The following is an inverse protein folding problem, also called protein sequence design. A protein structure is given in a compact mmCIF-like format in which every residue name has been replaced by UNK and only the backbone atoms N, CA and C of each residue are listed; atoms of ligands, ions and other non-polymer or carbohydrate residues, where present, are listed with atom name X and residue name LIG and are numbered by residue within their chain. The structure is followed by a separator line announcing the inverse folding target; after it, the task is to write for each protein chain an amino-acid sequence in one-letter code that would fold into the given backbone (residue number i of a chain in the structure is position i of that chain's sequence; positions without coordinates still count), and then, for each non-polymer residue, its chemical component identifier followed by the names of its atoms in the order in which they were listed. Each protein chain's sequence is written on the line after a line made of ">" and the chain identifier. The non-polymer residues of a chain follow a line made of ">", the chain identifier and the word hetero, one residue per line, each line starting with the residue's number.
data_IF_029487679628
#
_entry.id   IF_029487679628
#
_cell.length_a   1.000
_cell.length_b   1.000
_cell.length_c   1.000
_cell.angle_alpha   90.00
_cell.angle_beta   90.00
_cell.angle_gamma   90.00
#
_symmetry.space_group_name_H-M   'P 1'
#
loop_
_entity.id
_entity.type
_entity.pdbx_description
1 polymer ?
#
# COMPACT_ATOMS: atom_id res chain seq x y z
N UNK A 1 -34.00 -72.81 11.38
CA UNK A 1 -32.88 -71.71 12.25
C UNK A 1 -32.10 -70.98 11.60
N UNK A 2 -31.47 -70.10 11.83
CA UNK A 2 -31.88 -68.53 12.33
C UNK A 2 -32.06 -68.02 10.84
N UNK A 3 -32.57 -67.23 10.02
CA UNK A 3 -32.32 -66.05 9.30
C UNK A 3 -31.40 -64.94 9.67
N UNK A 4 -30.39 -64.68 9.31
CA UNK A 4 -29.39 -63.45 9.48
C UNK A 4 -30.10 -62.55 8.45
N UNK A 5 -30.61 -61.28 9.28
CA UNK A 5 -31.23 -60.18 8.53
C UNK A 5 -30.17 -59.65 8.33
N UNK A 6 -29.75 -58.65 6.97
CA UNK A 6 -28.81 -58.28 6.26
C UNK A 6 -29.82 -56.46 6.39
N UNK A 7 -29.34 -56.01 7.12
CA UNK A 7 -29.69 -54.68 7.71
C UNK A 7 -29.38 -53.88 5.85
N UNK A 8 -29.87 -53.35 5.30
CA UNK A 8 -29.99 -52.29 4.32
C UNK A 8 -29.53 -51.43 4.91
N UNK A 9 -28.56 -50.56 4.51
CA UNK A 9 -28.02 -49.35 4.55
C UNK A 9 -28.42 -48.64 3.65
N UNK A 10 -29.61 -48.00 4.44
CA UNK A 10 -30.12 -46.52 3.44
C UNK A 10 -29.07 -46.00 2.65
N UNK A 11 -29.15 -45.91 1.58
CA UNK A 11 -28.28 -44.83 0.88
C UNK A 11 -28.33 -43.74 1.32
N UNK A 12 -27.63 -43.10 2.40
CA UNK A 12 -27.46 -41.53 2.80
C UNK A 12 -27.88 -40.28 1.83
N UNK A 13 -28.31 -39.83 1.77
CA UNK A 13 -29.03 -38.92 1.36
C UNK A 13 -28.22 -37.76 0.91
N UNK A 14 -28.03 -37.28 -0.29
CA UNK A 14 -27.58 -36.00 -0.70
C UNK A 14 -27.52 -34.85 0.15
N UNK A 15 -28.82 -34.57 0.89
CA UNK A 15 -29.33 -33.57 1.46
C UNK A 15 -28.55 -33.55 2.96
N UNK A 16 -27.91 -34.19 3.61
CA UNK A 16 -27.45 -33.96 4.74
C UNK A 16 -26.04 -33.43 4.85
N UNK A 17 -25.37 -33.43 3.39
CA UNK A 17 -24.15 -32.25 3.51
C UNK A 17 -24.45 -31.02 3.24
N UNK A 18 -25.66 -30.58 2.99
CA UNK A 18 -25.82 -28.75 3.00
C UNK A 18 -26.46 -28.41 3.97
N UNK A 19 -26.33 -29.06 5.41
CA UNK A 19 -26.30 -28.20 6.77
C UNK A 19 -25.11 -26.98 6.99
N UNK A 20 -24.07 -27.28 6.71
CA UNK A 20 -22.87 -26.61 6.80
C UNK A 20 -22.43 -25.45 5.59
N UNK A 21 -23.53 -24.81 4.87
CA UNK A 21 -23.12 -23.79 4.28
C UNK A 21 -23.92 -22.58 4.75
N UNK A 22 -22.81 -22.26 5.75
CA UNK A 22 -22.52 -21.15 6.77
C UNK A 22 -23.00 -20.04 5.93
N UNK A 23 -23.42 -18.67 6.17
CA UNK A 23 -23.72 -17.53 5.87
C UNK A 23 -22.42 -17.23 5.16
N UNK A 24 -21.28 -17.40 5.51
CA UNK A 24 -19.61 -17.15 4.39
C UNK A 24 -19.92 -17.79 3.26
N UNK A 25 -20.40 -19.13 2.97
CA UNK A 25 -20.16 -19.95 2.34
C UNK A 25 -21.45 -19.24 0.84
N UNK A 26 -22.42 -18.91 1.18
CA UNK A 26 -23.22 -18.39 0.55
C UNK A 26 -23.50 -17.02 -0.13
N UNK A 27 -22.23 -16.40 0.52
CA UNK A 27 -22.22 -14.93 0.38
C UNK A 27 -21.05 -14.42 -0.60
N UNK A 28 -20.03 -15.57 -0.68
CA UNK A 28 -18.52 -15.83 -0.96
C UNK A 28 -18.22 -15.25 -2.24
N UNK A 29 -19.54 -15.77 -3.55
CA UNK A 29 -19.61 -15.17 -4.73
C UNK A 29 -20.21 -13.95 -4.78
N UNK A 30 -21.26 -13.50 -3.93
CA UNK A 30 -21.35 -11.85 -3.93
C UNK A 30 -19.89 -11.39 -3.45
N UNK A 31 -19.23 -11.72 -2.02
CA UNK A 31 -18.56 -10.98 -1.97
C UNK A 31 -17.33 -11.19 -2.80
N UNK A 32 -16.60 -11.97 -3.46
CA UNK A 32 -15.76 -12.13 -5.05
C UNK A 32 -16.12 -11.34 -5.57
N UNK A 33 -17.46 -10.73 -6.23
CA UNK A 33 -18.19 -10.11 -7.15
C UNK A 33 -17.63 -8.72 -6.63
N UNK A 34 -17.86 -8.09 -5.46
CA UNK A 34 -17.85 -7.22 -5.02
C UNK A 34 -15.98 -6.96 -5.10
N UNK A 35 -15.42 -7.64 -4.82
CA UNK A 35 -13.92 -7.28 -4.48
C UNK A 35 -13.16 -7.20 -6.39
N UNK A 36 -13.86 -8.07 -7.06
CA UNK A 36 -13.85 -7.68 -8.54
C UNK A 36 -13.78 -6.03 -9.33
N UNK A 37 -15.00 -5.60 -7.75
CA UNK A 37 -15.50 -4.19 -8.57
C UNK A 37 -17.27 -4.55 -9.50
N UNK A 38 -17.30 -5.83 -9.84
CA UNK A 38 -18.34 -6.22 -10.68
C UNK A 38 -19.57 -6.46 -9.94
N UNK A 39 -20.40 -5.00 -9.89
CA UNK A 39 -21.42 -4.52 -8.93
C UNK A 39 -22.96 -5.59 -9.81
N UNK A 40 -22.84 -5.30 -11.10
CA UNK A 40 -24.01 -6.18 -11.73
C UNK A 40 -23.93 -7.34 -11.37
N UNK A 41 -23.02 -8.20 -11.34
CA UNK A 41 -23.07 -9.52 -11.20
C UNK A 41 -23.04 -9.78 -9.89
N UNK A 42 -22.94 -9.06 -8.68
CA UNK A 42 -22.46 -9.21 -7.39
C UNK A 42 -24.32 -8.79 -7.27
N UNK A 43 -24.77 -7.95 -7.65
CA UNK A 43 -26.38 -8.15 -7.37
C UNK A 43 -26.80 -8.86 -7.48
N UNK A 44 -27.29 -9.55 -8.82
CA UNK A 44 -27.33 -10.90 -9.39
C UNK A 44 -27.61 -12.06 -8.42
N UNK A 45 -25.88 -12.57 -7.73
CA UNK A 45 -25.75 -13.43 -7.35
C UNK A 45 -26.42 -13.12 -5.78
N UNK A 46 -26.50 -11.95 -5.49
CA UNK A 46 -27.37 -11.47 -3.87
C UNK A 46 -28.85 -11.99 -4.30
N UNK A 47 -29.35 -11.56 -5.95
CA UNK A 47 -30.96 -11.92 -5.51
C UNK A 47 -30.52 -13.48 -5.86
N UNK A 48 -29.96 -14.40 -6.32
CA UNK A 48 -29.75 -15.76 -6.17
C UNK A 48 -30.15 -16.17 -5.44
N UNK A 49 -29.01 -15.74 -4.27
CA UNK A 49 -28.86 -16.44 -2.62
C UNK A 49 -30.39 -15.73 -2.21
N UNK A 50 -31.28 -15.30 -2.26
CA UNK A 50 -32.17 -14.28 -1.81
C UNK A 50 -33.11 -15.38 -1.98
N UNK A 51 -32.88 -15.59 -3.48
CA UNK A 51 -34.70 -16.71 -3.74
C UNK A 51 -33.89 -17.78 -3.55
N UNK A 52 -32.61 -18.45 -3.72
CA UNK A 52 -32.68 -19.80 -3.57
C UNK A 52 -33.17 -20.11 -1.84
N UNK A 53 -32.73 -19.23 -1.24
CA UNK A 53 -33.00 -19.80 0.51
C UNK A 53 -33.53 -19.42 1.04
N UNK A 54 -34.74 -17.91 0.43
CA UNK A 54 -35.88 -17.25 1.50
C UNK A 54 -35.15 -16.39 2.05
N UNK A 55 -33.66 -15.57 1.76
CA UNK A 55 -33.32 -14.75 2.46
C UNK A 55 -33.27 -13.11 2.61
N UNK A 56 -34.23 -12.43 3.23
CA UNK A 56 -34.32 -11.06 3.22
C UNK A 56 -33.20 -10.76 3.15
N UNK A 57 -32.29 -10.86 3.68
CA UNK A 57 -30.72 -9.95 3.79
C UNK A 57 -30.26 -9.91 2.69
N UNK A 58 -30.26 -10.92 1.85
CA UNK A 58 -29.63 -10.98 0.46
C UNK A 58 -30.41 -10.25 -0.48
N UNK A 59 -31.37 -10.46 -0.30
CA UNK A 59 -32.52 -9.68 -1.13
C UNK A 59 -32.17 -8.18 -1.36
N UNK A 60 -32.24 -7.60 0.31
CA UNK A 60 -31.95 -6.09 0.68
C UNK A 60 -30.29 -6.05 0.18
N UNK A 61 -29.33 -7.22 0.34
CA UNK A 61 -28.06 -6.77 -0.58
C UNK A 61 -28.31 -6.34 -1.67
N UNK A 62 -28.91 -6.89 -2.28
CA UNK A 62 -28.76 -7.17 -3.87
C UNK A 62 -29.67 -5.42 -4.38
N UNK A 63 -30.75 -4.48 -4.35
CA UNK A 63 -31.19 -3.38 -3.84
C UNK A 63 -30.01 -2.68 -3.57
N UNK A 64 -29.30 -2.97 -2.28
CA UNK A 64 -28.43 -1.55 -1.82
C UNK A 64 -27.12 -1.70 -3.09
N UNK A 65 -26.69 -2.73 -3.79
CA UNK A 65 -25.56 -2.97 -4.78
C UNK A 65 -25.75 -2.42 -5.89
N UNK A 66 -27.08 -2.52 -6.23
CA UNK A 66 -27.92 -1.80 -7.76
C UNK A 66 -28.13 -0.17 -7.38
N UNK A 67 -28.25 0.32 -6.08
CA UNK A 67 -28.17 1.84 -5.93
C UNK A 67 -26.53 1.93 -5.80
N UNK A 68 -25.82 1.47 -5.25
CA UNK A 68 -24.23 1.82 -5.53
C UNK A 68 -23.75 1.62 -7.03
N UNK A 69 -24.15 0.52 -7.61
CA UNK A 69 -23.81 0.44 -8.94
C UNK A 69 -24.66 2.17 -9.79
N UNK A 70 -25.77 2.50 -9.61
CA UNK A 70 -26.14 3.48 -10.50
C UNK A 70 -25.63 4.74 -9.93
N UNK A 71 -24.77 4.96 -8.57
CA UNK A 71 -24.12 5.95 -8.09
C UNK A 71 -22.80 5.83 -8.93
N UNK A 72 -22.11 4.87 -8.94
CA UNK A 72 -21.06 4.44 -9.43
C UNK A 72 -21.40 4.78 -10.98
N UNK A 73 -22.36 4.66 -11.69
CA UNK A 73 -22.45 4.99 -13.06
C UNK A 73 -22.44 6.21 -13.11
N UNK A 74 -23.16 6.96 -12.29
CA UNK A 74 -22.88 8.12 -12.08
C UNK A 74 -21.55 8.90 -12.23
N UNK A 75 -20.62 8.56 -11.34
CA UNK A 75 -19.50 8.97 -11.18
C UNK A 75 -18.65 8.39 -12.46
N UNK A 76 -18.77 7.96 -13.59
CA UNK A 76 -18.20 7.33 -14.58
C UNK A 76 -17.35 8.62 -15.13
N UNK A 77 -16.12 8.10 -16.21
CA UNK A 77 -15.00 9.17 -16.93
C UNK A 77 -15.13 10.63 -15.66
N UNK A 78 -15.58 10.47 -14.12
CA UNK A 78 -14.70 11.71 -13.73
C UNK A 78 -13.63 11.16 -12.46
N UNK A 79 -12.76 10.50 -12.65
CA UNK A 79 -11.73 9.84 -12.11
C UNK A 79 -11.63 10.39 -10.50
N UNK A 80 -11.51 11.73 -10.62
CA UNK A 80 -10.94 12.40 -9.12
C UNK A 80 -12.47 12.53 -8.47
N UNK A 81 -13.68 12.27 -8.78
CA UNK A 81 -14.76 11.72 -7.95
C UNK A 81 -14.66 10.91 -7.22
N UNK A 82 -13.84 9.52 -8.35
CA UNK A 82 -14.78 8.23 -8.11
C UNK A 82 -13.15 7.88 -6.91
N UNK A 83 -12.16 9.26 -7.21
CA UNK A 83 -10.95 8.24 -6.08
C UNK A 83 -11.43 8.76 -4.48
N UNK A 84 -12.07 9.95 -4.80
CA UNK A 84 -12.32 10.43 -3.41
C UNK A 84 -13.85 9.58 -2.49
N UNK A 85 -14.29 9.40 -3.78
CA UNK A 85 -15.04 8.26 -3.01
C UNK A 85 -14.44 6.89 -2.44
N UNK A 86 -13.66 6.17 -2.94
CA UNK A 86 -12.26 5.28 -2.80
C UNK A 86 -11.99 5.35 -1.47
N UNK A 87 -11.41 6.65 -1.03
CA UNK A 87 -10.56 7.24 -0.17
C UNK A 87 -11.52 7.55 1.15
N UNK A 88 -12.59 7.80 0.98
CA UNK A 88 -14.17 8.65 2.13
C UNK A 88 -15.02 8.10 1.54
N UNK A 89 -15.28 6.95 2.16
CA UNK A 89 -16.72 6.07 1.48
C UNK A 89 -17.88 6.35 2.30
N UNK A 90 -17.59 6.92 3.58
CA UNK A 90 -18.70 6.63 4.81
C UNK A 90 -20.07 7.49 4.50
N UNK A 91 -20.28 8.93 3.94
CA UNK A 91 -21.31 8.87 4.11
C UNK A 91 -22.54 8.23 3.11
N UNK A 92 -21.80 7.15 1.60
CA UNK A 92 -22.48 6.70 1.14
C UNK A 92 -22.11 5.48 1.46
N UNK A 93 -21.66 4.88 2.16
CA UNK A 93 -21.41 3.15 2.39
C UNK A 93 -22.14 3.00 3.90
N UNK A 94 -22.11 4.05 4.81
CA UNK A 94 -23.18 3.34 6.28
C UNK A 94 -24.22 3.71 5.48
N UNK A 95 -25.03 4.05 5.05
CA UNK A 95 -25.97 3.60 4.57
C UNK A 95 -26.75 2.58 4.16
N UNK A 96 -25.83 1.66 3.65
CA UNK A 96 -26.08 0.09 2.96
C UNK A 96 -25.81 -0.98 4.70
N UNK A 97 -26.51 -1.33 4.21
CA UNK A 97 -26.38 -2.36 5.59
C UNK A 97 -25.44 -3.55 4.99
N UNK A 98 -24.32 -3.57 4.78
CA UNK A 98 -23.18 -4.52 4.47
C UNK A 98 -22.69 -4.78 5.93
N UNK A 99 -21.84 -6.26 6.12
CA UNK A 99 -21.32 -6.75 6.99
C UNK A 99 -19.59 -5.68 6.63
N UNK A 100 -18.93 -6.34 7.53
CA UNK A 100 -17.37 -6.09 7.43
C UNK A 100 -16.91 -6.79 6.31
N UNK A 101 -17.21 -7.86 6.08
CA UNK A 101 -16.40 -8.33 5.04
C UNK A 101 -16.72 -7.85 3.57
N UNK A 102 -18.14 -7.46 3.56
CA UNK A 102 -18.68 -6.98 2.21
C UNK A 102 -18.47 -5.54 2.44
N UNK A 103 -18.24 -5.04 3.29
CA UNK A 103 -18.08 -3.48 3.10
C UNK A 103 -16.27 -3.33 2.72
N UNK A 104 -15.43 -4.23 3.01
CA UNK A 104 -14.00 -4.40 2.88
C UNK A 104 -14.19 -5.05 1.63
N UNK A 105 -14.74 -6.09 0.61
CA UNK A 105 -15.02 -6.28 -0.96
C UNK A 105 -15.17 -4.79 -1.95
N UNK A 106 -16.57 -4.38 -1.14
CA UNK A 106 -16.85 -2.93 -2.32
C UNK A 106 -15.59 -2.08 -2.14
N UNK A 107 -14.64 -1.71 -0.86
CA UNK A 107 -13.85 -0.96 -0.69
C UNK A 107 -12.08 -1.30 -1.97
N UNK A 108 -12.04 -2.63 -1.67
CA UNK A 108 -11.04 -3.28 -2.69
C UNK A 108 -11.53 -3.09 -4.25
N UNK A 109 -12.90 -3.25 -4.30
CA UNK A 109 -13.70 -3.16 -5.69
C UNK A 109 -13.50 -1.61 -6.41
N UNK A 110 -13.68 -0.68 -5.34
CA UNK A 110 -13.79 0.82 -5.76
C UNK A 110 -12.57 1.30 -6.03
N UNK A 111 -11.60 1.37 -5.24
CA UNK A 111 -9.71 1.06 -5.59
C UNK A 111 -9.67 0.21 -7.04
N UNK A 112 -9.77 -0.88 -7.37
CA UNK A 112 -9.85 -1.63 -8.24
C UNK A 112 -10.34 -0.49 -9.56
N UNK A 113 -11.41 -0.10 -9.67
CA UNK A 113 -12.27 0.95 -10.59
C UNK A 113 -11.29 1.84 -11.17
N UNK A 114 -11.01 2.65 -9.71
CA UNK A 114 -9.92 3.86 -9.66
C UNK A 114 -8.53 3.79 -10.27
N UNK A 115 -8.23 2.70 -10.41
CA UNK A 115 -7.00 2.30 -10.92
C UNK A 115 -6.96 1.82 -12.16
N UNK A 116 -7.97 1.12 -12.69
CA UNK A 116 -8.27 0.53 -14.27
C UNK A 116 -9.05 2.02 -14.88
N UNK A 117 -9.80 2.79 -14.64
CA UNK A 117 -9.63 4.39 -14.94
C UNK A 117 -8.51 5.11 -15.73
N UNK A 118 -8.08 5.47 -14.54
CA UNK A 118 -6.48 5.91 -14.39
C UNK A 118 -5.71 5.77 -15.40
N UNK A 119 -5.58 4.12 -15.82
CA UNK A 119 -4.47 3.39 -16.40
C UNK A 119 -5.21 3.87 -17.76
N UNK A 120 -6.88 3.48 -18.37
CA UNK A 120 -7.54 3.61 -19.53
C UNK A 120 -7.13 5.19 -20.11
N UNK A 121 -6.94 6.13 -18.61
CA UNK A 121 -6.35 7.40 -19.40
C UNK A 121 -5.26 7.54 -19.49
N UNK A 122 -4.49 6.71 -19.63
CA UNK A 122 -2.71 7.13 -19.32
C UNK A 122 -2.22 7.75 -17.99
N UNK A 123 -3.12 8.22 -16.65
CA UNK A 123 -2.84 8.83 -15.58
C UNK A 123 -2.26 8.00 -14.64
N UNK A 124 -0.64 8.21 -14.28
CA UNK A 124 -0.15 7.79 -13.01
C UNK A 124 -0.29 8.00 -11.69
N UNK A 125 -1.00 9.35 -11.65
CA UNK A 125 -1.27 9.89 -10.48
C UNK A 125 -2.71 10.55 -10.22
N UNK A 126 -3.89 9.83 -8.98
CA UNK A 126 -4.88 9.93 -8.95
C UNK A 126 -4.66 10.53 -7.78
N UNK A 127 -5.18 12.45 -7.18
CA UNK A 127 -5.74 12.93 -5.98
C UNK A 127 -4.36 12.83 -5.17
N UNK A 128 -3.19 12.66 -5.85
CA UNK A 128 -1.52 13.28 -5.31
C UNK A 128 -1.37 11.67 -5.34
N UNK A 129 -2.17 10.45 -4.92
CA UNK A 129 -1.44 9.30 -5.10
C UNK A 129 -1.30 8.48 -6.11
N UNK A 130 -0.23 7.59 -6.33
CA UNK A 130 0.73 6.94 -7.22
C UNK A 130 -0.82 5.73 -7.67
N UNK A 131 -0.67 5.83 -9.08
CA UNK A 131 -1.92 4.23 -9.58
C UNK A 131 -1.77 2.94 -8.54
N UNK A 132 -0.30 3.06 -8.43
CA UNK A 132 0.11 1.69 -7.88
C UNK A 132 -0.45 1.36 -6.51
N UNK A 133 -1.05 2.65 -5.66
CA UNK A 133 -0.95 2.70 -4.17
C UNK A 133 -2.76 2.11 -4.70
N UNK A 134 -3.79 2.78 -5.36
CA UNK A 134 -4.88 2.05 -5.69
C UNK A 134 -4.85 0.48 -5.31
N UNK A 135 -4.25 0.12 -6.73
CA UNK A 135 -3.77 -1.11 -6.81
C UNK A 135 -3.84 -1.80 -5.73
N UNK A 136 -2.68 -1.91 -4.49
CA UNK A 136 -2.52 -2.17 -3.14
C UNK A 136 -3.91 -2.37 -2.40
N UNK A 137 -4.64 -0.90 -2.29
CA UNK A 137 -5.70 -0.95 -1.65
C UNK A 137 -7.06 -1.76 -1.84
N UNK A 138 -6.52 -2.57 -3.52
CA UNK A 138 -7.87 -3.85 -4.22
C UNK A 138 -6.95 -4.52 -4.07
N UNK A 139 -5.51 -5.11 -3.32
CA UNK A 139 -4.56 -6.12 -3.15
C UNK A 139 -4.08 -6.62 -3.65
N UNK A 140 -4.10 -6.12 -5.31
CA UNK A 140 -3.70 -6.51 -6.66
C UNK A 140 -1.76 -6.05 -6.25
N UNK A 141 -0.56 -6.86 -5.75
CA UNK A 141 0.17 -6.48 -5.47
C UNK A 141 1.42 -6.39 -6.73
N UNK A 142 1.20 -7.36 -7.86
CA UNK A 142 1.97 -7.62 -8.81
C UNK A 142 1.63 -6.43 -10.04
N UNK A 143 0.23 -6.12 -9.91
CA UNK A 143 -0.06 -5.01 -10.43
C UNK A 143 0.59 -3.37 -9.92
N UNK A 144 0.02 -3.41 -8.54
CA UNK A 144 0.79 -2.43 -7.65
C UNK A 144 2.03 -2.33 -8.02
N UNK A 145 2.79 -3.26 -8.11
CA UNK A 145 4.39 -2.87 -8.24
C UNK A 145 4.49 -2.62 -9.55
N UNK A 146 4.01 -3.25 -10.94
CA UNK A 146 4.18 -2.57 -11.99
C UNK A 146 3.87 -1.29 -12.38
N UNK A 147 2.89 -0.55 -11.44
CA UNK A 147 2.61 0.91 -11.97
C UNK A 147 2.93 1.57 -10.68
N UNK A 148 4.04 0.86 -10.31
CA UNK A 148 5.28 1.82 -8.93
C UNK A 148 5.99 2.05 -9.49
N UNK A 149 6.66 1.05 -10.32
CA UNK A 149 8.04 1.15 -11.38
C UNK A 149 8.34 2.35 -12.31
N UNK A 150 6.83 1.67 -12.67
CA UNK A 150 6.84 3.00 -13.98
C UNK A 150 6.25 4.01 -13.26
N UNK A 151 5.47 4.36 -12.57
CA UNK A 151 5.85 5.91 -12.21
C UNK A 151 6.99 6.30 -11.49
N UNK A 152 8.34 5.47 -11.10
CA UNK A 152 9.49 5.70 -10.49
C UNK A 152 10.25 6.12 -12.09
N UNK A 153 9.95 5.43 -12.73
CA UNK A 153 10.66 5.37 -14.64
C UNK A 153 10.26 6.78 -14.91
N UNK A 154 9.30 7.15 -14.55
CA UNK A 154 8.67 8.78 -15.20
C UNK A 154 8.78 9.52 -14.40
N UNK A 155 9.31 9.19 -12.81
CA UNK A 155 9.79 10.38 -12.29
C UNK A 155 8.81 11.26 -11.72
N UNK A 156 7.23 10.35 -11.85
CA UNK A 156 5.99 10.96 -11.43
C UNK A 156 5.73 10.32 -9.72
N UNK A 157 5.74 11.43 -8.71
CA UNK A 157 5.31 11.18 -7.45
C UNK A 157 6.16 10.37 -6.69
N UNK A 158 7.53 10.94 -7.13
CA UNK A 158 8.77 9.36 -6.80
C UNK A 158 9.34 9.09 -5.53
N UNK A 159 9.10 9.97 -4.69
CA UNK A 159 9.60 9.79 -3.36
C UNK A 159 8.42 8.66 -2.56
N UNK A 160 7.44 8.55 -2.96
CA UNK A 160 6.11 8.18 -2.48
C UNK A 160 5.80 6.92 -3.06
N UNK A 161 6.50 6.72 -4.58
CA UNK A 161 6.17 5.55 -5.20
C UNK A 161 7.46 4.27 -4.43
N UNK A 162 8.46 5.65 -4.48
CA UNK A 162 9.85 4.36 -3.88
C UNK A 162 9.71 3.96 -2.53
N UNK A 163 9.39 4.58 -1.43
CA UNK A 163 8.67 4.20 -0.30
C UNK A 163 7.56 3.08 -0.67
N UNK A 164 6.56 3.07 -1.11
CA UNK A 164 5.72 2.17 -1.15
C UNK A 164 5.98 0.88 -1.94
N UNK A 165 7.32 1.42 -2.80
CA UNK A 165 7.92 -0.11 -2.93
C UNK A 165 8.55 -0.66 -2.43
N UNK A 166 9.26 -0.07 -1.01
CA UNK A 166 9.64 -0.59 -0.21
C UNK A 166 8.95 -0.94 1.05
N UNK A 167 7.61 -0.72 1.06
CA UNK A 167 6.76 -1.53 2.02
C UNK A 167 6.80 -2.53 1.61
N UNK A 168 6.60 -2.79 0.27
CA UNK A 168 5.94 -4.14 -0.47
C UNK A 168 7.22 -5.34 -0.41
N UNK A 169 8.69 -4.79 -0.74
CA UNK A 169 9.63 -5.25 -0.65
C UNK A 169 10.21 -5.79 0.96
N UNK A 170 9.48 -4.91 1.92
CA UNK A 170 9.69 -5.33 3.38
C UNK A 170 8.46 -7.05 3.69
N UNK A 171 7.58 -6.31 2.78
CA UNK A 171 6.79 -7.66 3.18
C UNK A 171 6.74 -8.64 2.65
N UNK A 172 7.60 -8.80 1.53
CA UNK A 172 8.56 -10.13 0.94
C UNK A 172 9.59 -10.66 2.18
N UNK A 173 9.99 -9.65 2.81
CA UNK A 173 10.94 -10.18 3.73
C UNK A 173 12.58 -9.45 2.83
N UNK A 174 12.43 -8.60 2.00
CA UNK A 174 13.61 -8.07 1.08
C UNK A 174 14.39 -6.99 1.82
N UNK A 175 14.61 -7.40 3.29
CA UNK A 175 14.94 -5.78 4.16
C UNK A 175 16.06 -4.68 3.50
N UNK A 176 17.03 -5.44 3.13
CA UNK A 176 18.16 -4.73 2.31
C UNK A 176 17.65 -4.24 0.79
N UNK A 177 16.60 -4.60 -0.26
CA UNK A 177 16.14 -4.15 -0.95
C UNK A 177 15.34 -3.25 -0.86
N UNK A 178 14.38 -3.00 0.57
CA UNK A 178 13.47 -2.06 1.05
C UNK A 178 14.19 -0.93 1.69
N UNK A 179 15.40 -1.01 2.16
CA UNK A 179 15.80 0.11 2.75
C UNK A 179 16.20 0.51 1.93
N UNK A 180 17.43 -0.01 1.13
CA UNK A 180 17.56 0.83 -0.80
C UNK A 180 16.68 1.77 -0.91
N UNK A 181 15.68 0.92 -1.27
CA UNK A 181 14.06 1.71 -1.95
C UNK A 181 14.01 2.79 -0.82
N UNK A 182 13.75 2.97 0.05
CA UNK A 182 13.78 3.81 0.81
C UNK A 182 14.49 5.06 1.15
N UNK A 183 15.67 4.32 1.35
CA UNK A 183 17.08 5.96 0.89
C UNK A 183 17.45 6.42 -0.21
N UNK A 184 16.67 5.46 -1.52
CA UNK A 184 16.53 6.31 -2.64
C UNK A 184 15.04 7.28 -2.53
N UNK A 185 14.02 7.04 -1.67
CA UNK A 185 13.00 7.58 -1.52
C UNK A 185 13.45 8.97 -1.00
N UNK A 186 14.07 9.35 -0.39
CA UNK A 186 14.79 10.86 0.70
C UNK A 186 16.10 11.36 -0.25
N UNK A 187 16.62 10.26 -0.66
CA UNK A 187 17.67 11.14 -1.50
C UNK A 187 16.86 11.96 -3.05
N UNK A 188 16.26 11.47 -3.92
CA UNK A 188 15.56 11.82 -4.77
C UNK A 188 14.84 12.59 -4.56
N UNK A 189 13.77 12.65 -3.68
CA UNK A 189 12.40 13.27 -3.41
C UNK A 189 11.80 13.49 -2.08
N UNK A 190 12.65 13.77 -1.00
CA UNK A 190 12.83 14.16 0.82
C UNK A 190 11.50 14.20 0.73
N UNK A 191 10.67 15.68 0.35
CA UNK A 191 9.40 15.91 0.45
C UNK A 191 8.36 15.24 -0.30
N UNK A 192 8.31 14.48 -1.35
CA UNK A 192 7.66 13.45 -1.39
C UNK A 192 7.40 12.44 -0.81
N UNK A 193 7.96 11.76 0.61
CA UNK A 193 8.05 10.53 1.09
C UNK A 193 7.21 11.04 2.34
N UNK A 194 6.18 10.49 2.59
CA UNK A 194 5.55 10.36 4.05
C UNK A 194 6.02 9.32 4.50
N UNK A 195 6.14 10.26 5.90
CA UNK A 195 7.17 8.88 6.91
C UNK A 195 6.45 8.44 8.26
N UNK A 196 4.99 8.53 7.85
CA UNK A 196 4.12 8.21 8.64
C UNK A 196 3.57 6.69 8.26
N UNK A 197 4.24 6.87 7.03
CA UNK A 197 3.77 5.60 5.70
C UNK A 197 4.43 4.56 5.78
N UNK A 198 5.56 4.46 6.18
CA UNK A 198 6.99 3.55 5.96
C UNK A 198 7.03 2.77 7.07
N UNK A 199 6.64 1.11 6.21
CA UNK A 199 6.59 0.05 7.26
C UNK A 199 8.05 -0.46 8.29
N UNK A 200 8.99 0.36 8.05
CA UNK A 200 10.59 -0.19 8.19
C UNK A 200 10.40 0.75 9.71
N UNK A 201 10.16 0.48 10.62
CA UNK A 201 9.87 1.18 12.29
C UNK A 201 11.67 1.85 12.22
N UNK A 202 12.25 1.20 11.79
CA UNK A 202 14.14 1.61 12.37
C UNK A 202 14.13 2.67 11.22
N UNK A 203 13.20 2.73 10.14
CA UNK A 203 13.82 3.91 9.30
C UNK A 203 12.80 5.03 9.04
N UNK A 204 12.13 4.38 9.82
CA UNK A 204 11.06 5.93 10.25
C UNK A 204 11.54 6.79 11.91
N UNK A 205 11.87 6.27 12.17
CA UNK A 205 12.77 6.28 13.53
C UNK A 205 13.90 7.33 13.15
N UNK A 206 13.85 7.43 12.14
CA UNK A 206 15.23 8.25 11.38
C UNK A 206 15.07 9.81 11.57
N UNK A 207 13.26 9.96 11.59
CA UNK A 207 12.83 11.36 11.17
C UNK A 207 13.57 12.06 12.24
N UNK A 208 12.57 11.38 13.27
CA UNK A 208 13.04 12.36 14.67
C UNK A 208 14.57 12.31 15.01
N UNK A 209 15.52 11.05 14.69
CA UNK A 209 16.76 11.00 14.98
C UNK A 209 17.18 12.35 14.53
N UNK A 210 16.63 12.66 12.63
CA UNK A 210 17.46 13.45 12.25
C UNK A 210 17.35 15.26 12.53
N UNK A 211 15.98 15.23 13.56
CA UNK A 211 15.81 16.74 14.41
C UNK A 211 16.39 16.51 15.71
N UNK A 212 16.24 15.57 16.29
CA UNK A 212 17.26 15.82 17.68
C UNK A 212 19.20 15.91 17.39
N UNK A 213 19.02 15.83 16.01
CA UNK A 213 20.28 16.73 15.40
C UNK A 213 20.45 17.91 15.14
N UNK A 214 19.50 18.31 15.15
CA UNK A 214 19.28 19.82 14.35
C UNK A 214 19.45 19.74 12.78
N UNK A 215 19.23 19.13 12.47
CA UNK A 215 19.14 18.98 10.71
C UNK A 215 18.00 18.90 10.12
N UNK A 216 17.88 20.64 9.38
CA UNK A 216 16.92 21.03 8.63
C UNK A 216 16.89 20.97 7.19
N UNK A 217 15.97 21.24 6.10
CA UNK A 217 14.83 19.65 6.58
C UNK A 217 14.97 18.45 6.85
N UNK A 218 14.54 17.53 8.54
CA UNK A 218 15.00 16.66 8.69
C UNK A 218 14.74 15.41 7.39
N UNK A 219 13.67 15.45 6.58
CA UNK A 219 13.22 14.63 5.51
C UNK A 219 14.74 14.53 4.41
N UNK A 220 15.74 15.61 4.41
CA UNK A 220 16.57 15.74 3.66
C UNK A 220 17.88 15.04 3.80
N UNK A 221 17.39 14.93 5.38
CA UNK A 221 18.78 14.10 6.28
C UNK A 221 18.85 12.76 6.62
N UNK A 222 17.86 11.78 6.29
CA UNK A 222 17.38 10.80 6.19
C UNK A 222 18.39 10.02 5.96
N UNK A 223 19.17 10.02 4.59
CA UNK A 223 20.02 8.86 3.93
C UNK A 223 21.34 8.86 4.77
N UNK A 224 22.03 10.35 5.65
CA UNK A 224 23.27 10.31 6.13
C UNK A 224 23.15 10.01 7.61
N UNK A 225 21.79 10.46 7.96
CA UNK A 225 21.39 9.38 9.82
C UNK A 225 21.10 8.42 9.46
N UNK A 226 20.70 7.71 8.50
CA UNK A 226 20.46 6.35 8.35
C UNK A 226 21.61 5.25 8.25
N UNK A 227 22.76 6.00 7.03
CA UNK A 227 23.96 5.69 7.31
C UNK A 227 24.99 5.52 8.70
N UNK A 228 24.77 6.36 9.88
CA UNK A 228 25.34 6.64 10.62
C UNK A 228 24.72 5.67 11.86
N UNK A 229 23.37 5.60 11.78
CA UNK A 229 22.79 4.12 12.23
C UNK A 229 23.07 2.71 11.66
N UNK A 230 23.77 2.83 10.74
CA UNK A 230 24.10 0.98 10.00
C UNK A 230 22.87 0.56 9.40
N UNK A 231 22.16 1.91 9.22
CA UNK A 231 20.48 0.86 8.16
C UNK A 231 20.92 0.82 6.45
N UNK A 232 21.33 2.08 6.35
CA UNK A 232 21.71 2.35 4.65
C UNK A 232 23.43 2.30 4.63
N UNK A 233 23.34 2.09 3.19
CA UNK A 233 24.40 1.68 2.84
C UNK A 233 24.86 3.13 1.47
N UNK A 234 25.93 3.80 1.48
CA UNK A 234 25.87 5.11 0.87
C UNK A 234 26.72 4.81 -0.73
N UNK A 235 26.04 5.10 -1.68
CA UNK A 235 26.80 5.40 -2.78
C UNK A 235 28.42 5.59 -3.01
N UNK A 236 28.72 5.49 -4.13
CA UNK A 236 29.92 6.09 -3.97
C UNK A 236 30.01 7.41 -5.01
N UNK A 237 28.76 7.86 -5.28
CA UNK A 237 28.58 8.78 -5.80
C UNK A 237 27.90 10.06 -5.26
N UNK A 238 28.36 11.43 -4.34
CA UNK A 238 27.09 12.32 -3.67
C UNK A 238 25.80 11.97 -3.99
N UNK A 239 25.12 11.60 -3.34
CA UNK A 239 23.32 11.68 -2.88
C UNK A 239 22.54 12.29 -1.90
N UNK A 240 21.63 12.70 -2.41
CA UNK A 240 20.41 13.50 -1.21
C UNK A 240 20.46 15.00 -1.87
N UNK A 241 19.96 15.93 -1.09
CA UNK A 241 19.69 17.64 -1.29
C UNK A 241 20.37 18.31 -0.55
N UNK A 242 20.55 19.60 -1.37
CA UNK A 242 20.66 20.72 0.02
C UNK A 242 22.15 20.21 0.54
N UNK A 243 22.50 20.55 1.62
CA UNK A 243 23.31 20.33 2.70
C UNK A 243 23.53 18.79 3.08
N UNK A 244 22.70 18.11 2.68
CA UNK A 244 22.75 16.48 3.01
C UNK A 244 23.97 16.22 1.79
N UNK A 245 23.31 16.67 0.43
CA UNK A 245 24.11 16.44 -0.31
C UNK A 245 25.75 16.66 -0.32
N UNK A 246 26.24 17.78 0.20
CA UNK A 246 27.28 18.22 0.52
C UNK A 246 28.38 17.64 1.58
N UNK A 247 27.35 16.97 2.74
CA UNK A 247 28.23 16.81 3.78
C UNK A 247 28.37 15.06 2.87
N UNK A 248 27.36 14.51 2.19
CA UNK A 248 27.89 12.95 1.53
C UNK A 248 29.06 13.87 0.89
N UNK A 249 29.19 14.35 -0.23
CA UNK A 249 30.33 14.81 -1.23
C UNK A 249 31.70 15.07 0.03
N UNK A 250 31.81 15.63 1.03
CA UNK A 250 32.95 15.48 2.49
C UNK A 250 32.92 14.38 2.77
N UNK A 251 32.27 13.46 2.96
CA UNK A 251 32.55 12.44 3.76
C UNK A 251 33.07 11.30 2.73
N UNK A 252 32.64 11.06 1.29
CA UNK A 252 33.52 10.50 0.55
C UNK A 252 34.91 11.27 0.31
N UNK A 253 34.96 11.92 0.10
CA UNK A 253 36.63 13.14 -0.19
C UNK A 253 37.33 12.94 1.56
N UNK A 254 36.62 12.81 2.31
CA UNK A 254 37.39 12.82 3.43
C UNK A 254 37.95 11.15 4.04
N UNK A 255 37.39 10.79 3.10
CA UNK A 255 38.31 8.97 3.37
C UNK A 255 39.05 8.79 2.01
N UNK A 256 38.69 9.45 1.22
CA UNK A 256 39.98 9.51 -0.07
C UNK A 256 41.18 10.14 0.69
N UNK A 257 41.24 11.52 1.02
CA UNK A 257 42.07 12.36 1.67
C UNK A 257 41.98 12.68 2.91
N UNK A 258 42.55 12.93 3.41
CA UNK A 258 42.90 13.62 4.98
C UNK A 258 42.42 15.26 4.99
N UNK A 259 41.58 15.46 4.20
CA UNK A 259 41.57 16.89 3.96
C UNK A 259 40.70 17.42 4.94
N UNK A 260 41.28 17.93 5.51
CA UNK A 260 41.20 19.25 7.02
C UNK A 260 39.67 20.30 6.66
N UNK A 261 39.56 20.76 5.33
CA UNK A 261 39.07 21.74 4.49
C UNK A 261 37.32 20.90 4.35
N UNK A 262 37.59 19.87 3.71
CA UNK A 262 36.35 18.63 3.50
C UNK A 262 35.89 18.52 5.38
N UNK A 263 36.41 18.06 6.09
CA UNK A 263 35.78 17.90 7.82
C UNK A 263 35.78 19.47 8.52
N UNK A 264 36.24 20.69 7.92
CA UNK A 264 35.92 21.61 8.48
C UNK A 264 34.40 22.14 8.01
N UNK A 265 34.16 21.87 6.75
CA UNK A 265 32.87 22.08 6.38
C UNK A 265 31.87 21.13 6.76
N UNK A 266 32.08 19.57 6.74
CA UNK A 266 31.15 18.82 7.29
C UNK A 266 30.62 19.07 8.68
N UNK A 267 31.51 19.51 9.66
CA UNK A 267 31.12 19.86 10.63
C UNK A 267 30.25 21.41 11.17
N UNK A 268 30.49 22.19 9.65
CA UNK A 268 30.07 23.24 10.13
C UNK A 268 28.31 23.19 9.46
N UNK A 269 28.13 22.07 8.20
CA UNK A 269 26.81 21.54 8.00
C UNK A 269 25.54 20.85 9.06
N UNK A 270 26.63 20.12 9.94
CA UNK A 270 25.71 19.07 10.58
C UNK A 270 26.84 18.83 11.74
N UNK A 271 26.91 19.63 12.71
CA UNK A 271 27.79 19.04 13.59
C UNK A 271 27.98 17.94 14.85
N UNK A 272 26.59 18.07 15.18
CA UNK A 272 25.96 16.88 15.72
C UNK A 272 26.48 15.58 15.32
N UNK A 273 26.05 15.15 13.93
CA UNK A 273 26.22 14.35 13.07
C UNK A 273 28.04 14.19 12.95
N UNK A 274 28.38 14.91 12.31
CA UNK A 274 29.60 14.96 12.41
C UNK A 274 30.84 14.38 13.81
N UNK A 275 30.39 14.95 14.25
CA UNK A 275 30.51 13.79 15.55
C UNK A 275 30.35 12.90 16.11
N UNK A 276 29.22 12.31 16.13
CA UNK A 276 28.77 10.96 15.89
C UNK A 276 29.52 9.97 14.97
N UNK A 277 29.72 10.55 13.46
CA UNK A 277 30.58 10.09 12.58
C UNK A 277 32.18 9.56 12.94
N UNK A 278 32.61 10.63 13.47
CA UNK A 278 33.95 10.19 14.53
C UNK A 278 33.96 9.60 15.49
N UNK A 279 32.93 9.18 16.27
CA UNK A 279 32.68 8.56 17.65
C UNK A 279 32.44 7.62 17.34
N UNK A 280 31.81 7.25 16.25
CA UNK A 280 31.71 5.78 15.73
C UNK A 280 32.68 4.99 14.41
N UNK A 281 33.82 5.74 14.25
CA UNK A 281 35.11 5.55 13.26
C UNK A 281 34.65 5.67 11.79
N UNK A 282 33.39 6.43 11.75
CA UNK A 282 33.06 6.16 10.24
C UNK A 282 33.85 7.32 9.02
N UNK A 283 34.75 8.09 9.94
CA UNK A 283 34.84 9.32 9.45
C UNK A 283 37.02 9.28 9.57
#
# INVERSE_FOLDING_TARGET
>A
MASGNITTEAPLEPAQLDLFDSHVARFAKVEEALHQGRLDVAGDLARQVGERFDLAEAQGLAVEIERLAVYLSGLEGDLERMAVFAERPDAQLESLRLDGALRTAVLRGLHRRVAQAAERQGRAIVLGRPVGWHWLCAEESDRAKAALEEAVRQKRALGVSLSILGNLALREKAVVAARELYRRAFCEDPHGVPAETIADAEVQALFDEAQELALDPPQEWVPMVGYAAGFFQLPAEPQGQGGCREFHAGLLDARRSADVAHRRRMKQLAPRLFKRLLDEHKL
#
